data_IF_652873710124
#
_entry.id   IF_652873710124
#
_cell.length_a   1.000
_cell.length_b   1.000
_cell.length_c   1.000
_cell.angle_alpha   90.00
_cell.angle_beta   90.00
_cell.angle_gamma   90.00
#
_symmetry.space_group_name_H-M   'P 1'
#
loop_
_entity.id
_entity.type
_entity.pdbx_description
1 polymer ?
#
# COMPACT_ATOMS: atom_id res chain seq x y z
N UNK A 1 89.02 25.55 24.85
CA UNK A 1 88.34 24.87 23.50
C UNK A 1 86.36 24.83 23.86
N UNK A 2 85.87 25.75 22.89
CA UNK A 2 84.28 25.28 23.53
C UNK A 2 83.84 25.15 22.33
N UNK A 3 83.24 24.01 22.30
CA UNK A 3 82.74 22.78 21.08
C UNK A 3 81.23 23.88 20.99
N UNK A 4 81.13 24.34 19.87
CA UNK A 4 79.81 24.56 19.35
C UNK A 4 78.61 23.12 19.65
N UNK A 5 77.58 23.44 19.65
CA UNK A 5 76.52 22.56 20.02
C UNK A 5 76.15 22.30 18.20
N UNK A 6 75.78 21.51 17.40
CA UNK A 6 75.13 21.28 16.13
C UNK A 6 74.14 22.05 16.41
N UNK A 7 74.55 23.00 15.35
CA UNK A 7 72.67 23.46 15.25
C UNK A 7 71.57 22.83 14.86
N UNK A 8 71.04 22.89 15.24
CA UNK A 8 70.02 21.33 15.30
C UNK A 8 68.70 22.12 14.01
N UNK A 9 68.95 21.99 12.38
CA UNK A 9 68.04 22.78 12.06
C UNK A 9 66.94 21.53 12.07
N UNK A 10 65.99 22.31 12.55
CA UNK A 10 64.33 21.55 12.58
C UNK A 10 63.58 22.10 11.47
N UNK A 11 63.61 21.35 10.68
CA UNK A 11 62.14 21.46 9.55
C UNK A 11 60.96 21.24 9.92
N UNK A 12 59.75 21.85 9.64
CA UNK A 12 58.51 21.66 10.32
C UNK A 12 57.95 20.93 8.76
N UNK A 13 57.45 20.02 8.68
CA UNK A 13 56.18 20.14 7.66
C UNK A 13 55.27 20.36 7.71
N UNK A 14 54.81 21.26 6.09
CA UNK A 14 53.72 21.72 5.99
C UNK A 14 52.66 21.04 6.81
N UNK A 15 52.24 21.83 7.45
CA UNK A 15 50.58 21.18 8.32
C UNK A 15 49.07 20.41 7.01
N UNK A 16 48.56 19.56 7.36
CA UNK A 16 47.84 19.26 6.52
C UNK A 16 46.26 19.68 7.09
N UNK A 17 45.81 19.52 6.61
CA UNK A 17 44.15 20.57 7.14
C UNK A 17 43.10 19.47 6.56
N UNK A 18 42.66 18.90 7.44
CA UNK A 18 41.49 17.76 7.80
C UNK A 18 40.57 18.45 7.88
N UNK A 19 39.49 18.85 7.04
CA UNK A 19 38.12 18.94 7.06
C UNK A 19 37.08 17.74 7.44
N UNK A 20 36.35 17.94 8.44
CA UNK A 20 35.34 16.61 8.24
C UNK A 20 34.14 17.60 8.22
N UNK A 21 33.85 16.86 6.95
CA UNK A 21 31.68 17.32 6.57
C UNK A 21 30.86 16.71 6.88
N UNK A 22 30.08 17.21 7.90
CA UNK A 22 28.77 16.11 8.18
C UNK A 22 28.09 16.13 6.98
N UNK A 23 27.97 14.48 7.53
CA UNK A 23 27.03 13.78 5.95
C UNK A 23 25.73 14.41 5.76
N UNK A 24 25.37 14.23 4.75
CA UNK A 24 23.98 14.65 3.99
C UNK A 24 22.99 13.66 5.05
N UNK A 25 21.62 14.58 5.52
CA UNK A 25 20.36 13.52 5.53
C UNK A 25 19.41 13.06 4.82
N UNK A 26 18.80 11.92 4.48
CA UNK A 26 18.32 11.10 3.35
C UNK A 26 16.53 11.00 3.70
N UNK A 27 16.22 11.86 4.36
CA UNK A 27 14.71 11.32 4.80
C UNK A 27 13.63 11.46 3.64
N UNK A 28 12.82 10.36 3.40
CA UNK A 28 12.10 10.30 2.40
C UNK A 28 10.47 10.73 3.13
N UNK A 29 9.95 11.69 1.96
CA UNK A 29 8.32 12.65 2.51
C UNK A 29 7.70 12.16 0.97
N UNK A 30 6.55 11.17 1.55
CA UNK A 30 5.49 11.18 0.18
C UNK A 30 4.47 12.56 0.17
N UNK A 31 3.79 12.07 -0.95
CA UNK A 31 2.34 13.00 -1.31
C UNK A 31 1.20 12.09 -1.06
N UNK A 32 1.58 11.00 -0.40
CA UNK A 32 0.18 10.34 0.05
C UNK A 32 0.55 10.32 1.59
N UNK A 33 -0.98 10.15 1.71
CA UNK A 33 -1.32 9.88 3.40
C UNK A 33 -0.94 8.88 4.07
N UNK A 34 -0.26 8.32 4.54
CA UNK A 34 0.47 7.29 5.29
C UNK A 34 0.76 6.32 4.15
N UNK A 35 1.86 7.11 2.84
CA UNK A 35 2.60 6.23 2.05
C UNK A 35 1.43 5.41 1.50
N UNK A 36 -0.24 5.57 1.29
CA UNK A 36 -1.13 4.23 1.12
C UNK A 36 -1.57 5.30 -0.59
N UNK A 37 -1.74 3.68 -1.30
CA UNK A 37 -2.33 4.24 -2.41
C UNK A 37 -2.90 3.58 -3.36
N UNK A 38 -3.69 3.76 -4.03
CA UNK A 38 -5.02 2.51 -4.78
C UNK A 38 -3.82 1.38 -5.62
N UNK A 39 -4.71 0.15 -5.99
CA UNK A 39 -3.51 -0.42 -7.14
C UNK A 39 -4.04 0.36 -8.38
N UNK A 40 -2.46 0.22 -8.79
CA UNK A 40 -1.82 0.54 -10.03
C UNK A 40 -1.50 2.42 -9.94
N UNK A 41 -2.08 2.87 -8.29
CA UNK A 41 -1.30 4.19 -8.55
C UNK A 41 0.00 4.72 -8.45
N UNK A 42 -0.41 5.88 -8.78
CA UNK A 42 1.57 6.15 -8.81
C UNK A 42 1.71 7.13 -7.17
N UNK A 43 2.43 7.33 -6.75
CA UNK A 43 3.27 8.37 -5.49
C UNK A 43 4.52 9.25 -6.14
N UNK A 44 4.63 10.16 -5.81
CA UNK A 44 5.73 11.48 -6.02
C UNK A 44 6.33 10.94 -4.25
N UNK A 45 7.47 11.08 -4.29
CA UNK A 45 8.90 10.55 -3.59
C UNK A 45 9.50 11.60 -3.18
N UNK A 46 10.06 12.44 -2.46
CA UNK A 46 10.74 13.54 -2.41
C UNK A 46 12.10 13.34 -1.17
N UNK A 47 12.94 13.56 -1.88
CA UNK A 47 14.14 13.35 -0.58
C UNK A 47 14.03 14.80 0.10
N UNK A 48 15.28 14.95 1.34
CA UNK A 48 15.60 15.75 1.63
C UNK A 48 16.57 16.75 0.73
N UNK A 49 16.39 18.22 0.96
CA UNK A 49 17.46 18.94 0.57
C UNK A 49 19.16 18.78 0.82
N UNK A 50 20.21 18.13 -0.17
CA UNK A 50 21.32 17.78 0.77
C UNK A 50 22.36 18.70 0.65
N UNK A 51 21.74 19.70 -0.29
CA UNK A 51 22.87 20.86 -0.73
C UNK A 51 23.26 20.57 -2.02
N UNK A 52 23.82 21.92 -2.45
CA UNK A 52 24.67 22.09 -4.05
C UNK A 52 25.81 20.25 -4.08
N UNK A 53 25.53 20.30 -5.60
CA UNK A 53 26.16 18.74 -5.94
C UNK A 53 26.48 17.21 -5.24
N UNK A 54 24.92 17.93 -4.19
CA UNK A 54 24.07 16.00 -3.74
C UNK A 54 23.52 15.25 -4.82
N UNK A 55 23.79 14.52 -5.32
CA UNK A 55 23.10 13.25 -6.15
C UNK A 55 22.37 12.02 -5.21
N UNK A 56 21.02 11.68 -5.90
CA UNK A 56 20.07 11.38 -5.66
C UNK A 56 20.38 9.71 -6.13
N UNK A 57 19.92 8.45 -5.65
CA UNK A 57 19.69 7.58 -5.65
C UNK A 57 18.57 6.67 -5.37
N UNK A 58 18.02 6.67 -6.03
CA UNK A 58 16.62 5.84 -5.65
C UNK A 58 16.43 4.51 -6.22
N UNK A 59 16.11 3.39 -5.21
CA UNK A 59 15.60 2.30 -5.80
C UNK A 59 14.10 1.75 -5.54
N UNK A 60 13.37 0.86 -6.05
CA UNK A 60 12.26 0.35 -5.83
C UNK A 60 12.50 -0.95 -5.86
N UNK A 61 12.19 -1.68 -4.78
CA UNK A 61 12.08 -2.89 -4.02
C UNK A 61 13.64 -3.27 -4.50
N UNK A 62 14.32 -2.96 -3.67
CA UNK A 62 16.42 -2.81 -4.65
C UNK A 62 16.64 -2.79 -5.59
N UNK A 63 15.61 -2.45 -6.76
CA UNK A 63 15.65 -2.75 -8.24
C UNK A 63 16.59 -0.71 -8.54
N UNK A 64 17.09 -0.47 -9.31
CA UNK A 64 17.49 1.08 -9.83
C UNK A 64 16.48 1.27 -10.65
N UNK A 65 15.95 2.50 -9.86
CA UNK A 65 14.90 3.21 -10.88
C UNK A 65 15.14 3.83 -12.31
N UNK A 66 14.88 3.70 -13.38
CA UNK A 66 14.92 4.43 -14.75
C UNK A 66 15.08 6.14 -14.11
N UNK A 67 16.48 6.22 -15.45
CA UNK A 67 16.47 7.83 -15.08
C UNK A 67 15.13 9.13 -15.39
N UNK A 68 14.73 8.75 -15.95
CA UNK A 68 13.36 9.44 -16.60
C UNK A 68 12.15 9.80 -15.28
N UNK A 69 12.84 8.81 -14.62
CA UNK A 69 11.22 9.02 -13.11
C UNK A 69 11.75 9.75 -12.48
N UNK A 70 13.33 9.97 -12.41
CA UNK A 70 13.66 10.81 -11.43
C UNK A 70 14.08 12.48 -11.81
N UNK A 71 13.47 13.11 -10.89
CA UNK A 71 13.59 14.67 -11.43
C UNK A 71 14.61 15.27 -10.26
N UNK A 72 15.85 15.10 -10.01
CA UNK A 72 16.51 15.99 -8.87
C UNK A 72 16.58 15.31 -7.68
N UNK A 73 15.94 15.23 -6.81
CA UNK A 73 15.88 15.12 -5.50
C UNK A 73 14.36 14.32 -5.29
N UNK A 74 13.37 14.26 -6.34
CA UNK A 74 12.32 13.44 -6.85
C UNK A 74 12.15 12.36 -7.49
N UNK A 75 11.26 11.46 -6.93
CA UNK A 75 11.05 10.10 -7.92
C UNK A 75 9.59 10.33 -7.89
N UNK A 76 8.99 9.91 -8.81
CA UNK A 76 7.62 9.51 -9.56
C UNK A 76 7.40 8.37 -9.96
N UNK A 77 6.96 7.54 -8.82
CA UNK A 77 6.48 6.33 -9.29
C UNK A 77 5.43 5.60 -10.41
N UNK A 78 6.15 4.56 -11.19
CA UNK A 78 4.45 4.20 -12.42
C UNK A 78 3.70 3.12 -11.65
N UNK A 79 2.82 2.67 -11.86
CA UNK A 79 1.87 2.09 -11.42
C UNK A 79 2.46 0.97 -10.48
N UNK A 80 2.39 1.21 -9.07
CA UNK A 80 2.44 0.43 -8.30
C UNK A 80 1.37 -0.50 -7.71
N UNK A 81 1.49 -1.48 -7.89
CA UNK A 81 0.44 -3.33 -7.53
C UNK A 81 0.79 -3.81 -6.67
N UNK A 82 1.87 -3.65 -5.97
CA UNK A 82 1.87 -4.61 -4.38
C UNK A 82 2.80 -3.28 -3.65
N UNK A 83 2.86 -3.99 -2.31
CA UNK A 83 3.53 -3.44 -1.25
C UNK A 83 4.39 -3.25 -1.91
N UNK A 84 5.47 -2.15 -1.80
CA UNK A 84 6.62 -1.59 -2.30
C UNK A 84 7.71 -1.03 -1.59
N UNK A 85 8.73 -1.58 -1.76
CA UNK A 85 10.15 -0.33 -0.52
C UNK A 85 10.87 0.66 -1.58
N UNK A 86 10.44 2.05 -1.23
CA UNK A 86 11.51 3.11 -2.48
C UNK A 86 12.40 3.14 -1.18
N UNK A 87 13.48 3.43 -1.57
CA UNK A 87 15.19 3.67 -0.67
C UNK A 87 15.87 4.58 -1.68
N UNK A 88 16.09 5.69 -0.72
CA UNK A 88 17.18 6.70 -1.22
C UNK A 88 18.47 6.41 -0.78
N UNK A 89 19.65 6.43 -1.61
CA UNK A 89 21.04 6.98 -1.43
C UNK A 89 21.09 8.32 -1.71
N UNK A 90 21.56 9.19 -0.72
CA UNK A 90 21.89 10.82 -0.86
C UNK A 90 23.30 10.89 -0.32
N UNK A 91 24.36 11.58 -1.57
CA UNK A 91 25.54 11.45 -1.54
C UNK A 91 26.02 13.19 -1.80
N UNK A 92 26.73 13.92 -1.23
CA UNK A 92 27.02 14.88 -0.51
C UNK A 92 28.44 15.29 -1.42
N UNK A 93 28.48 16.85 -1.98
CA UNK A 93 29.57 16.97 -2.78
C UNK A 93 30.72 16.31 -2.03
N UNK A 94 31.15 15.89 -1.01
CA UNK A 94 32.19 16.17 -0.15
C UNK A 94 32.22 14.62 -0.11
N UNK A 95 31.43 13.82 -0.43
CA UNK A 95 31.66 11.94 -0.83
C UNK A 95 31.25 11.13 0.41
N UNK A 96 30.59 12.23 1.21
CA UNK A 96 29.44 11.40 2.46
C UNK A 96 28.11 11.10 1.79
N UNK A 97 27.77 9.72 2.15
CA UNK A 97 26.38 9.42 2.00
C UNK A 97 25.40 9.00 3.14
N UNK A 98 24.21 8.76 2.98
CA UNK A 98 23.40 8.64 4.17
C UNK A 98 22.17 8.07 2.97
N UNK A 99 21.50 6.72 3.24
CA UNK A 99 20.00 6.73 3.11
C UNK A 99 19.04 6.33 3.87
N UNK A 100 18.11 6.62 3.29
CA UNK A 100 16.43 5.86 3.95
C UNK A 100 15.56 5.33 3.10
N UNK A 101 14.19 4.70 3.82
CA UNK A 101 13.79 3.99 3.14
C UNK A 101 12.17 4.19 3.49
N UNK A 102 11.52 4.07 2.29
CA UNK A 102 10.08 4.77 2.61
C UNK A 102 9.13 3.34 2.27
N UNK A 103 7.95 2.53 3.08
CA UNK A 103 7.37 1.61 2.50
C UNK A 103 6.02 2.51 1.85
N UNK A 104 5.76 1.89 0.66
CA UNK A 104 4.32 2.15 0.18
C UNK A 104 3.44 1.01 0.27
N UNK A 105 2.18 1.17 0.89
CA UNK A 105 1.20 0.58 1.03
C UNK A 105 -0.05 0.29 0.01
N UNK A 106 0.11 -0.66 -0.57
CA UNK A 106 -1.24 -0.96 -1.82
C UNK A 106 -2.63 -1.60 -1.01
N UNK A 107 -3.42 -1.01 -0.42
CA UNK A 107 -4.51 -1.96 -0.06
C UNK A 107 -4.88 -2.86 -0.84
N UNK A 108 -5.55 -4.32 -0.32
CA UNK A 108 -6.00 -5.11 -1.20
C UNK A 108 -7.14 -4.73 -2.05
N UNK A 109 -7.68 -4.95 -2.96
CA UNK A 109 -8.94 -4.69 -3.95
C UNK A 109 -9.50 -5.96 -3.47
N UNK A 110 -11.05 -5.96 -2.92
CA UNK A 110 -11.58 -6.91 -2.88
C UNK A 110 -12.78 -7.28 -4.21
N UNK A 111 -12.55 -8.23 -5.20
CA UNK A 111 -13.39 -8.49 -6.08
C UNK A 111 -14.50 -9.20 -5.51
N UNK A 112 -15.74 -8.78 -5.70
CA UNK A 112 -16.73 -9.66 -5.36
C UNK A 112 -17.16 -10.70 -6.21
N UNK A 113 -17.38 -11.86 -5.49
CA UNK A 113 -18.00 -13.14 -5.93
C UNK A 113 -19.20 -13.21 -6.91
N UNK A 114 -19.66 -14.16 -7.25
CA UNK A 114 -21.26 -13.76 -7.46
C UNK A 114 -21.73 -14.94 -6.92
N UNK A 115 -23.11 -13.95 -6.81
CA UNK A 115 -24.26 -14.69 -6.25
C UNK A 115 -25.24 -15.69 -7.09
N UNK A 116 -25.71 -16.43 -6.65
CA UNK A 116 -26.68 -17.34 -7.52
C UNK A 116 -27.40 -18.31 -6.62
N UNK A 117 -28.39 -18.37 -6.57
CA UNK A 117 -29.29 -19.06 -6.33
C UNK A 117 -29.24 -20.96 -6.57
N UNK A 118 -29.90 -21.85 -5.64
CA UNK A 118 -29.94 -23.08 -5.60
C UNK A 118 -30.46 -23.60 -7.49
N UNK A 119 -31.59 -23.08 -7.52
CA UNK A 119 -32.45 -22.63 -8.78
C UNK A 119 -32.25 -21.77 -9.60
N UNK A 120 -32.43 -21.63 -11.02
CA UNK A 120 -32.07 -20.42 -12.06
C UNK A 120 -33.72 -19.50 -11.86
N UNK A 121 -34.71 -20.18 -11.22
CA UNK A 121 -35.64 -19.12 -10.83
C UNK A 121 -36.85 -19.58 -9.60
N UNK A 122 -36.06 -18.70 -8.40
CA UNK A 122 -36.81 -19.10 -7.32
C UNK A 122 -38.34 -18.11 -7.50
N UNK A 123 -39.18 -18.90 -8.09
CA UNK A 123 -40.64 -18.15 -7.96
C UNK A 123 -41.09 -18.46 -6.54
N UNK A 124 -41.73 -17.91 -5.42
CA UNK A 124 -42.00 -18.68 -4.12
C UNK A 124 -43.03 -18.00 -4.08
N UNK A 125 -44.19 -18.46 -2.75
CA UNK A 125 -45.54 -17.92 -2.69
C UNK A 125 -45.13 -16.98 -1.69
N UNK A 126 -45.95 -15.80 -1.39
CA UNK A 126 -45.85 -15.20 0.21
C UNK A 126 -45.84 -15.98 0.99
N UNK A 127 -45.21 -16.20 2.37
CA UNK A 127 -44.98 -16.66 3.22
C UNK A 127 -44.11 -17.82 2.85
N UNK A 128 -43.65 -18.60 2.09
CA UNK A 128 -43.19 -20.02 1.54
C UNK A 128 -41.51 -19.45 2.56
N UNK A 129 -41.31 -20.55 2.78
CA UNK A 129 -39.88 -20.55 4.06
C UNK A 129 -39.06 -21.48 2.64
N UNK A 130 -37.73 -20.67 2.36
CA UNK A 130 -36.56 -20.89 1.57
C UNK A 130 -35.94 -21.77 2.29
N UNK A 131 -36.32 -22.36 3.22
CA UNK A 131 -35.18 -23.17 4.28
C UNK A 131 -34.06 -23.45 3.73
N UNK A 132 -34.72 -24.23 2.33
CA UNK A 132 -32.90 -24.97 1.82
C UNK A 132 -32.75 -24.48 0.73
N UNK A 133 -32.74 -23.38 0.39
CA UNK A 133 -31.59 -22.66 -0.97
C UNK A 133 -30.25 -21.89 -0.44
N UNK A 134 -29.61 -22.01 -0.72
CA UNK A 134 -28.29 -21.76 -0.52
C UNK A 134 -28.06 -20.87 -1.58
N UNK A 135 -27.73 -19.12 -1.11
CA UNK A 135 -27.83 -18.73 -2.01
C UNK A 135 -26.08 -17.85 -1.73
N UNK A 136 -25.13 -18.84 -2.70
CA UNK A 136 -23.72 -18.09 -2.76
C UNK A 136 -23.22 -18.92 -3.88
N UNK A 137 -22.12 -19.05 -4.92
CA UNK A 137 -21.05 -19.75 -5.00
C UNK A 137 -19.49 -19.59 -5.08
N UNK A 138 -19.56 -18.08 -5.22
CA UNK A 138 -18.12 -17.61 -4.85
C UNK A 138 -17.75 -16.61 -4.00
N UNK A 139 -16.71 -16.89 -3.40
CA UNK A 139 -16.83 -15.94 -1.82
C UNK A 139 -16.23 -14.71 -2.51
N UNK A 140 -15.43 -14.44 -3.54
CA UNK A 140 -14.59 -13.51 -4.15
C UNK A 140 -13.58 -13.82 -4.00
N UNK A 141 -12.25 -13.33 -4.20
CA UNK A 141 -11.14 -12.65 -4.25
C UNK A 141 -10.56 -11.81 -3.84
N UNK A 142 -9.39 -12.04 -3.18
CA UNK A 142 -8.23 -10.60 -2.66
C UNK A 142 -7.13 -10.43 -3.70
N UNK A 143 -7.00 -9.40 -4.58
CA UNK A 143 -5.34 -9.62 -5.14
C UNK A 143 -4.26 -9.73 -4.68
N UNK A 144 -3.47 -10.32 -5.54
CA UNK A 144 -2.36 -11.06 -4.64
C UNK A 144 -1.25 -10.00 -3.95
N UNK A 145 -1.72 -8.37 -4.37
CA UNK A 145 -0.95 -7.69 -3.58
C UNK A 145 -1.08 -7.35 -2.15
N UNK A 146 -1.81 -7.91 -1.32
CA UNK A 146 -2.06 -7.77 -0.01
C UNK A 146 -1.18 -8.04 0.87
N UNK A 147 -1.25 -7.24 2.19
CA UNK A 147 -0.86 -7.31 3.13
C UNK A 147 -0.80 -8.78 3.94
N UNK A 148 -0.19 -9.61 4.68
CA UNK A 148 -0.46 -10.88 5.12
C UNK A 148 -1.67 -10.13 6.42
N UNK A 149 -2.64 -11.08 6.56
CA UNK A 149 -3.66 -11.23 7.25
C UNK A 149 -4.69 -10.36 6.40
N UNK A 150 -5.03 -9.65 5.34
CA UNK A 150 -6.11 -9.71 4.98
C UNK A 150 -7.03 -10.40 4.97
N UNK A 151 -8.39 -10.44 5.18
CA UNK A 151 -9.56 -11.52 5.30
C UNK A 151 -10.69 -10.96 4.62
N UNK A 152 -11.20 -11.21 3.80
CA UNK A 152 -12.74 -10.99 2.71
C UNK A 152 -13.75 -11.24 4.48
N UNK A 153 -14.04 -10.00 4.40
CA UNK A 153 -15.92 -10.08 5.01
C UNK A 153 -16.60 -9.88 4.51
N UNK A 154 -17.79 -10.63 4.90
CA UNK A 154 -19.09 -10.14 4.18
C UNK A 154 -20.19 -9.58 5.08
N UNK A 155 -21.31 -8.58 4.44
CA UNK A 155 -22.57 -8.72 4.60
C UNK A 155 -23.78 -8.74 4.05
N UNK A 156 -24.49 -9.65 3.74
CA UNK A 156 -26.10 -9.92 3.31
C UNK A 156 -26.88 -9.08 2.80
N UNK A 157 -27.89 -8.66 2.21
CA UNK A 157 -28.33 -7.01 1.90
C UNK A 157 -29.78 -7.80 1.81
N UNK A 158 -30.65 -7.25 2.03
CA UNK A 158 -32.30 -7.41 1.37
C UNK A 158 -32.91 -6.01 0.76
N UNK A 159 -33.75 -5.93 -0.09
CA UNK A 159 -34.48 -4.74 -0.12
C UNK A 159 -35.48 -5.49 -1.02
N UNK A 160 -36.73 -4.46 -0.89
CA UNK A 160 -38.14 -4.74 -1.41
C UNK A 160 -37.68 -4.37 -2.71
N UNK A 161 -38.43 -4.50 -3.28
CA UNK A 161 -38.19 -4.30 -5.29
C UNK A 161 -39.27 -3.82 -5.55
N UNK A 162 -40.36 -3.87 -5.16
CA UNK A 162 -41.29 -3.21 -5.39
C UNK A 162 -41.98 -1.67 -4.53
N UNK A 163 -41.55 -1.82 -3.41
CA UNK A 163 -41.95 -0.68 -3.05
C UNK A 163 -40.29 0.03 -2.01
N UNK A 164 -39.65 -0.25 -2.66
CA UNK A 164 -38.02 0.41 -1.90
C UNK A 164 -37.15 -0.06 -2.81
N UNK A 165 -35.98 1.11 -3.01
CA UNK A 165 -34.69 0.67 -3.44
C UNK A 165 -33.49 0.75 -2.22
N UNK A 166 -34.31 0.59 -1.12
CA UNK A 166 -33.23 0.85 0.04
C UNK A 166 -32.64 -0.51 0.23
N UNK A 167 -31.37 -0.92 0.26
CA UNK A 167 -30.69 -2.44 0.68
C UNK A 167 -30.53 -1.82 2.39
N UNK A 168 -31.13 -3.01 3.52
CA UNK A 168 -30.64 -3.16 4.48
C UNK A 168 -30.43 -4.44 4.58
N UNK A 169 -29.20 -4.17 5.84
CA UNK A 169 -28.14 -5.76 6.20
C UNK A 169 -29.01 -6.48 6.97
N UNK A 170 -29.09 -7.76 6.91
CA UNK A 170 -29.39 -8.90 7.23
C UNK A 170 -28.70 -8.90 8.82
N UNK A 171 -28.81 -8.96 9.39
CA UNK A 171 -28.62 -9.37 10.57
C UNK A 171 -27.93 -10.59 10.87
N UNK A 172 -26.62 -10.53 11.25
CA UNK A 172 -25.94 -11.65 11.41
C UNK A 172 -25.22 -12.21 10.28
N UNK A 173 -25.64 -11.99 9.18
CA UNK A 173 -25.65 -12.95 7.97
C UNK A 173 -24.47 -12.14 7.41
N UNK A 174 -22.99 -12.48 7.90
CA UNK A 174 -21.58 -12.39 7.53
C UNK A 174 -21.10 -13.20 7.28
N UNK A 175 -21.32 -14.34 7.10
CA UNK A 175 -21.13 -15.72 6.04
C UNK A 175 -20.53 -15.60 4.23
N UNK A 176 -19.84 -15.80 4.01
CA UNK A 176 -19.68 -15.97 2.12
C UNK A 176 -20.66 -16.21 1.26
N UNK A 177 -21.53 -17.42 2.35
CA UNK A 177 -22.89 -18.22 1.71
C UNK A 177 -24.30 -17.48 2.89
N UNK A 178 -24.72 -17.25 2.51
CA UNK A 178 -25.96 -16.60 2.99
C UNK A 178 -27.24 -18.53 3.62
N UNK A 179 -27.23 -19.04 4.77
CA UNK A 179 -27.85 -19.81 5.00
C UNK A 179 -29.01 -19.10 5.52
N UNK A 180 -30.15 -19.76 4.89
CA UNK A 180 -31.32 -18.93 4.90
C UNK A 180 -32.33 -19.64 6.17
N UNK A 181 -31.60 -20.82 6.44
CA UNK A 181 -32.53 -21.56 7.53
C UNK A 181 -32.00 -21.00 8.77
N UNK A 182 -30.98 -20.05 8.65
CA UNK A 182 -30.02 -19.96 9.99
C UNK A 182 -30.58 -18.25 10.07
N UNK A 183 -31.11 -18.18 9.10
CA UNK A 183 -31.14 -16.01 9.12
C UNK A 183 -32.96 -16.32 7.83
N UNK A 184 -33.68 -16.43 8.66
CA UNK A 184 -35.08 -16.63 8.19
C UNK A 184 -36.20 -15.54 7.34
N UNK A 185 -35.57 -15.48 6.10
CA UNK A 185 -36.13 -14.25 5.37
C UNK A 185 -37.85 -14.29 5.42
N UNK A 186 -38.34 -13.67 6.09
CA UNK A 186 -39.81 -13.85 5.59
C UNK A 186 -40.01 -12.65 4.36
N UNK A 187 -40.35 -13.37 3.27
CA UNK A 187 -40.52 -12.85 1.89
C UNK A 187 -41.72 -12.84 1.75
N UNK A 188 -42.46 -11.92 1.42
CA UNK A 188 -43.80 -11.38 1.48
C UNK A 188 -44.24 -10.32 0.10
N UNK A 189 -42.71 -10.02 -0.54
CA UNK A 189 -43.50 -9.30 -1.74
C UNK A 189 -42.23 -9.70 -2.75
N UNK A 190 -42.08 -8.93 -4.07
CA UNK A 190 -40.40 -9.17 -4.65
C UNK A 190 -39.49 -8.73 -4.04
N UNK A 191 -38.21 -9.58 -3.62
CA UNK A 191 -36.98 -9.17 -2.66
C UNK A 191 -35.73 -9.70 -3.41
N UNK A 192 -35.17 -8.23 -3.70
CA UNK A 192 -33.97 -8.33 -4.07
C UNK A 192 -32.48 -8.61 -2.97
N UNK A 193 -31.99 -9.67 -3.24
CA UNK A 193 -30.83 -10.19 -2.11
C UNK A 193 -29.49 -9.88 -2.81
N UNK A 194 -28.26 -9.59 -1.85
CA UNK A 194 -26.91 -9.05 -2.77
C UNK A 194 -25.63 -9.11 -1.31
N UNK A 195 -25.15 -9.73 -1.49
CA UNK A 195 -23.77 -10.11 -0.68
C UNK A 195 -22.78 -8.43 -0.72
N UNK A 196 -22.31 -7.85 -0.24
CA UNK A 196 -21.11 -6.92 0.26
C UNK A 196 -19.87 -7.98 0.32
N UNK A 197 -19.05 -7.41 0.23
CA UNK A 197 -17.25 -7.94 0.03
C UNK A 197 -16.07 -7.19 0.27
#
# INVERSE_FOLDING_TARGET
>A
TATAAPDSCTETSPGITMTISLGPTANLDSNATAETICDGGSIVITADDAGVGATYTFRLNGVAVPAGEVVGRVYTTTAITQQSTVTVEVASAGGCSATDTLTIFVPKVATAGTVSASQADLVLCPGDNIANDILSTNAGTLNASSSAGSVLTYQWQQRNVTTGNVWTNLTGATSSVLDISATPLSITEDTGIRRLT
#
